data_IF_056627316095
#
_entry.id   IF_056627316095
#
_cell.length_a   1.000
_cell.length_b   1.000
_cell.length_c   1.000
_cell.angle_alpha   90.00
_cell.angle_beta   90.00
_cell.angle_gamma   90.00
#
_symmetry.space_group_name_H-M   'P 1'
#
loop_
_entity.id
_entity.type
_entity.pdbx_description
1 polymer ?
#
# COMPACT_ATOMS: atom_id res chain seq x y z
N UNK A 1 29.77 29.16 -19.78
CA UNK A 1 28.49 29.33 -20.30
C UNK A 1 27.67 28.39 -20.18
N UNK A 2 27.41 27.46 -18.65
CA UNK A 2 27.41 26.48 -18.85
C UNK A 2 26.14 25.27 -19.30
N UNK A 3 26.73 24.10 -19.44
CA UNK A 3 25.84 23.32 -20.22
C UNK A 3 25.08 22.37 -19.04
N UNK A 4 23.99 22.89 -18.68
CA UNK A 4 22.75 21.86 -17.95
C UNK A 4 22.31 20.73 -18.57
N UNK A 5 23.72 20.01 -18.12
CA UNK A 5 23.19 18.53 -18.89
C UNK A 5 22.87 17.30 -17.48
N UNK A 6 21.51 17.48 -17.30
CA UNK A 6 20.48 16.67 -16.55
C UNK A 6 21.11 15.47 -16.69
N UNK A 7 21.91 14.62 -15.57
CA UNK A 7 22.57 13.14 -15.99
C UNK A 7 21.29 12.39 -15.06
N UNK A 8 20.60 12.19 -16.30
CA UNK A 8 19.45 11.12 -16.36
C UNK A 8 19.36 9.98 -16.65
N UNK A 9 20.38 9.55 -16.79
CA UNK A 9 20.82 8.28 -17.18
C UNK A 9 20.92 7.19 -16.07
N UNK A 10 20.62 5.84 -15.80
CA UNK A 10 20.71 4.72 -15.31
C UNK A 10 19.81 4.70 -14.20
N UNK A 11 18.87 3.97 -14.59
CA UNK A 11 18.07 3.01 -13.97
C UNK A 11 17.11 2.89 -14.68
N UNK A 12 17.54 2.54 -15.88
CA UNK A 12 16.84 1.50 -16.96
C UNK A 12 17.21 0.33 -16.64
N UNK A 13 17.18 -0.18 -15.94
CA UNK A 13 17.03 -2.09 -15.89
C UNK A 13 16.41 -2.50 -14.57
N UNK A 14 14.92 -2.75 -14.78
CA UNK A 14 14.24 -3.74 -15.19
C UNK A 14 12.40 -2.74 -15.62
N UNK A 15 13.10 -2.53 -16.06
CA UNK A 15 11.45 -2.18 -16.34
C UNK A 15 10.51 -2.58 -17.10
N UNK A 16 10.89 -3.59 -17.95
CA UNK A 16 9.70 -4.56 -18.68
C UNK A 16 8.75 -5.65 -17.92
N UNK A 17 9.68 -5.94 -16.22
CA UNK A 17 9.02 -6.71 -15.52
C UNK A 17 8.35 -6.45 -14.13
N UNK A 18 8.69 -5.07 -13.91
CA UNK A 18 8.69 -4.45 -12.85
C UNK A 18 7.10 -3.92 -12.56
N UNK A 19 5.95 -3.48 -13.74
CA UNK A 19 4.95 -3.28 -13.72
C UNK A 19 3.87 -4.63 -13.47
N UNK A 20 4.29 -5.51 -13.55
CA UNK A 20 3.84 -6.98 -13.25
C UNK A 20 4.00 -7.43 -11.95
N UNK A 21 5.52 -6.74 -11.51
CA UNK A 21 5.69 -7.18 -9.80
C UNK A 21 4.70 -5.97 -8.58
N UNK A 22 4.59 -4.91 -9.00
CA UNK A 22 3.40 -3.95 -8.34
C UNK A 22 2.98 -3.20 -9.27
N UNK A 23 1.89 -3.74 -9.83
CA UNK A 23 0.94 -3.32 -10.66
C UNK A 23 -0.34 -2.54 -10.24
N UNK A 24 -0.31 -1.92 -8.51
CA UNK A 24 -1.64 -1.19 -8.20
C UNK A 24 -0.65 -0.26 -7.84
N UNK A 25 -1.59 0.92 -7.49
CA UNK A 25 -1.22 2.35 -6.69
C UNK A 25 -2.31 1.98 -5.53
N UNK A 26 -1.76 3.03 -4.99
CA UNK A 26 -2.31 2.90 -3.23
C UNK A 26 -4.25 3.08 -3.72
N UNK A 27 -5.03 3.55 -4.51
CA UNK A 27 -5.64 3.71 -4.93
C UNK A 27 -6.37 2.28 -5.34
N UNK A 28 -5.53 1.89 -6.44
CA UNK A 28 -5.44 0.27 -6.96
C UNK A 28 -5.97 -0.77 -5.82
N UNK A 29 -4.39 -0.82 -4.80
CA UNK A 29 -4.84 -1.86 -3.73
C UNK A 29 -6.06 -1.07 -3.32
N UNK A 30 -6.69 -0.39 -2.73
CA UNK A 30 -7.87 -0.45 -1.97
C UNK A 30 -9.02 -0.69 -2.40
N UNK A 31 -9.23 -0.60 -4.13
CA UNK A 31 -10.54 -0.93 -4.67
C UNK A 31 -10.18 -2.64 -4.72
N UNK A 32 -8.74 -3.67 -4.94
CA UNK A 32 -8.92 -4.89 -5.08
C UNK A 32 -8.85 -5.14 -3.35
N UNK A 33 -8.02 -5.02 -2.55
CA UNK A 33 -8.92 -5.41 -1.41
C UNK A 33 -10.20 -5.29 -0.81
N UNK A 34 -11.38 -4.50 -1.63
CA UNK A 34 -12.75 -4.09 -1.61
C UNK A 34 -13.27 -4.95 -2.25
N UNK A 35 -12.90 -5.13 -3.03
CA UNK A 35 -13.49 -6.35 -4.38
C UNK A 35 -13.22 -7.71 -4.02
N UNK A 36 -11.95 -7.89 -3.20
CA UNK A 36 -12.19 -9.20 -2.64
C UNK A 36 -12.65 -9.55 -0.94
N UNK A 37 -12.86 -8.53 -0.43
CA UNK A 37 -13.54 -8.49 0.74
C UNK A 37 -15.38 -8.89 0.11
N UNK A 38 -15.69 -8.37 -0.55
CA UNK A 38 -17.12 -8.36 -1.06
C UNK A 38 -17.62 -9.78 -1.68
N UNK A 39 -16.18 -10.31 -2.75
CA UNK A 39 -16.56 -11.45 -3.18
C UNK A 39 -16.70 -12.35 -2.24
N UNK A 40 -15.56 -12.12 -1.01
CA UNK A 40 -15.52 -13.21 0.21
C UNK A 40 -16.83 -13.03 1.12
N UNK A 41 -17.72 -11.74 1.19
CA UNK A 41 -18.36 -11.15 1.99
C UNK A 41 -17.99 -11.04 3.40
N UNK A 42 -17.26 -10.51 3.38
CA UNK A 42 -16.64 -10.07 4.61
C UNK A 42 -16.47 -8.75 4.51
N UNK A 43 -17.49 -7.97 5.87
CA UNK A 43 -17.72 -6.72 6.22
C UNK A 43 -16.91 -6.76 7.46
N UNK A 44 -16.07 -5.56 7.30
CA UNK A 44 -15.02 -5.11 8.37
C UNK A 44 -15.84 -4.02 9.29
N UNK A 45 -15.60 -4.23 11.02
CA UNK A 45 -15.79 -3.35 11.61
C UNK A 45 -14.52 -2.07 11.95
N UNK A 46 -14.98 -1.18 12.42
CA UNK A 46 -14.24 0.19 12.96
C UNK A 46 -15.19 -0.01 14.31
N UNK A 47 -14.61 0.37 15.55
CA UNK A 47 -15.28 1.17 16.61
C UNK A 47 -16.80 -0.12 16.63
N UNK A 48 -16.72 -0.87 16.51
CA UNK A 48 -18.35 -1.42 16.29
C UNK A 48 -18.88 -1.18 14.92
N UNK A 49 -18.88 -0.25 14.27
CA UNK A 49 -19.74 -0.26 13.32
C UNK A 49 -18.70 -0.53 11.91
N UNK A 50 -19.88 -1.31 10.76
CA UNK A 50 -19.62 -1.88 9.40
C UNK A 50 -18.78 -0.65 8.91
N UNK A 51 -17.73 -0.81 8.72
CA UNK A 51 -17.03 0.42 7.55
C UNK A 51 -16.58 -0.43 6.41
N UNK A 52 -15.96 0.56 4.98
CA UNK A 52 -15.56 0.24 4.13
C UNK A 52 -14.05 0.78 4.04
N UNK A 53 -13.70 -0.77 3.16
CA UNK A 53 -11.95 -0.58 3.54
C UNK A 53 -11.67 0.87 2.95
N UNK A 54 -11.31 2.04 3.27
CA UNK A 54 -10.74 2.74 2.92
C UNK A 54 -9.18 3.50 2.63
N UNK A 55 -8.89 4.85 2.11
CA UNK A 55 -7.13 4.98 2.28
C UNK A 55 -6.48 5.39 3.84
N UNK A 56 -7.74 5.70 4.39
CA UNK A 56 -7.19 5.50 5.70
C UNK A 56 -6.77 4.33 6.27
N UNK A 57 -7.57 3.13 6.30
CA UNK A 57 -7.50 2.42 6.84
C UNK A 57 -6.08 1.84 6.26
N UNK A 58 -6.02 1.79 4.61
CA UNK A 58 -4.49 1.46 4.19
C UNK A 58 -3.71 2.08 4.73
N UNK A 59 -3.63 3.20 4.98
CA UNK A 59 -2.16 3.72 5.49
C UNK A 59 -1.83 3.70 6.79
N UNK A 60 -2.97 3.44 7.63
CA UNK A 60 -2.95 2.08 8.67
C UNK A 60 -1.82 0.98 8.73
N UNK A 61 -2.49 0.31 7.75
CA UNK A 61 -1.37 -0.56 7.54
C UNK A 61 -0.26 -0.23 7.07
N UNK A 62 0.31 0.36 6.35
CA UNK A 62 1.46 0.61 5.65
C UNK A 62 1.85 1.67 7.02
N UNK A 63 1.83 1.91 8.04
CA UNK A 63 2.30 2.94 9.20
C UNK A 63 2.78 1.74 9.89
N UNK A 64 1.82 0.64 10.48
CA UNK A 64 2.19 0.20 11.68
C UNK A 64 3.14 -1.18 10.85
N UNK A 65 3.00 -1.61 9.88
CA UNK A 65 3.73 -2.65 9.13
C UNK A 65 5.08 -2.38 8.33
N UNK A 66 5.35 -0.97 8.40
CA UNK A 66 5.93 0.09 7.68
C UNK A 66 6.55 -0.81 5.96
N UNK A 67 5.48 -0.48 5.32
CA UNK A 67 4.99 -1.23 4.28
C UNK A 67 5.93 -0.61 2.91
N UNK A 68 6.34 0.75 3.21
CA UNK A 68 7.24 1.83 2.43
C UNK A 68 8.79 1.08 2.66
N UNK A 69 9.05 0.67 3.87
CA UNK A 69 10.73 0.12 3.92
C UNK A 69 11.19 -1.54 3.73
N UNK A 70 9.76 -2.20 3.14
CA UNK A 70 9.86 -3.28 2.59
C UNK A 70 9.25 -3.58 0.91
N UNK A 71 10.32 -3.70 0.97
CA UNK A 71 10.58 -3.82 -0.62
C UNK A 71 9.64 -4.82 -1.41
N UNK A 72 9.44 -5.79 -0.99
CA UNK A 72 8.42 -6.58 -0.98
C UNK A 72 6.96 -6.63 -1.06
N UNK A 73 6.68 -5.15 -0.33
CA UNK A 73 5.14 -4.96 -0.17
C UNK A 73 5.31 -3.22 -1.29
N UNK A 74 6.42 -2.52 -0.79
CA UNK A 74 5.95 -1.45 -1.96
C UNK A 74 7.44 -1.15 -2.48
N UNK A 75 7.10 0.05 -3.48
CA UNK A 75 8.18 0.77 -3.99
C UNK A 75 7.63 1.99 -4.82
N UNK A 76 8.55 2.82 -3.94
CA UNK A 76 8.56 4.10 -4.54
C UNK A 76 9.04 4.35 -6.36
N UNK A 77 8.85 4.35 -7.04
CA UNK A 77 8.40 4.69 -8.75
C UNK A 77 8.86 6.32 -9.05
N UNK A 78 8.98 6.86 -7.89
CA UNK A 78 8.98 8.56 -8.16
C UNK A 78 9.97 8.58 -9.39
N UNK A 79 9.98 9.53 -9.92
CA UNK A 79 11.07 9.96 -11.03
C UNK A 79 12.00 10.80 -10.33
N UNK A 80 13.73 11.12 -10.25
CA UNK A 80 14.13 11.88 -9.62
C UNK A 80 13.76 13.42 -9.95
N UNK A 81 12.78 13.49 -10.73
CA UNK A 81 12.11 15.37 -10.87
C UNK A 81 10.88 15.43 -10.40
N UNK A 82 10.03 14.03 -9.91
CA UNK A 82 8.84 14.42 -9.82
C UNK A 82 8.86 14.72 -8.03
N UNK A 83 8.35 15.80 -7.76
CA UNK A 83 8.00 16.43 -6.38
C UNK A 83 7.00 15.34 -5.58
N UNK A 84 5.89 14.73 -6.26
CA UNK A 84 5.22 13.84 -6.08
C UNK A 84 6.07 12.76 -5.56
N UNK A 85 5.54 11.64 -4.40
CA UNK A 85 5.78 10.41 -4.52
C UNK A 85 4.76 9.76 -5.18
N UNK A 86 5.24 8.44 -6.37
CA UNK A 86 4.73 7.78 -6.85
C UNK A 86 4.84 6.50 -6.09
N UNK A 87 4.48 6.37 -5.17
CA UNK A 87 4.20 5.01 -4.32
C UNK A 87 3.12 3.99 -5.01
N UNK A 88 3.81 2.62 -5.48
CA UNK A 88 3.41 1.22 -5.73
C UNK A 88 3.77 -0.09 -4.92
N UNK A 89 2.31 -0.83 -4.80
CA UNK A 89 2.53 -1.68 -4.44
C UNK A 89 1.94 -3.23 -4.91
N UNK A 90 2.98 -4.08 -4.41
CA UNK A 90 2.96 -5.32 -5.09
C UNK A 90 1.21 -6.39 -4.62
N UNK A 91 1.21 -7.15 -5.50
CA UNK A 91 0.42 -7.95 -5.23
C UNK A 91 0.15 -8.77 -3.83
N UNK A 92 1.32 -8.97 -3.28
CA UNK A 92 1.47 -9.64 -1.85
C UNK A 92 1.00 -8.36 -1.04
N UNK A 93 1.60 -7.37 -1.27
CA UNK A 93 1.11 -6.05 0.05
C UNK A 93 -0.76 -6.71 0.52
N UNK A 94 -1.60 -6.55 -1.00
CA UNK A 94 -2.91 -6.58 -0.73
C UNK A 94 -3.51 -7.97 -0.59
N UNK A 95 -2.70 -9.61 -0.95
CA UNK A 95 -2.66 -10.27 -0.03
C UNK A 95 -2.48 -10.22 1.22
N UNK A 96 -1.93 -9.66 1.86
CA UNK A 96 -1.25 -9.44 3.09
C UNK A 96 -2.50 -8.48 3.79
N UNK A 97 -3.00 -7.42 3.48
CA UNK A 97 -3.98 -6.82 4.63
C UNK A 97 -5.42 -7.97 4.19
N UNK A 98 -5.66 -8.00 2.61
CA UNK A 98 -6.85 -9.02 2.56
C UNK A 98 -6.88 -10.24 3.53
N UNK A 99 -5.73 -10.80 4.00
CA UNK A 99 -5.66 -12.11 4.58
C UNK A 99 -5.64 -11.94 6.53
N UNK A 100 -5.13 -10.48 6.30
CA UNK A 100 -5.09 -9.97 8.09
C UNK A 100 -6.53 -9.58 8.65
N UNK A 101 -6.87 -8.73 7.73
CA UNK A 101 -8.44 -8.40 7.61
C UNK A 101 -9.42 -9.54 7.37
N UNK A 102 -9.30 -10.91 6.64
CA UNK A 102 -10.07 -12.04 6.83
C UNK A 102 -9.79 -12.59 8.50
N UNK A 103 -8.96 -12.75 8.59
CA UNK A 103 -8.41 -13.00 9.88
C UNK A 103 -9.52 -12.72 11.17
N UNK A 104 -9.37 -11.27 11.14
CA UNK A 104 -9.97 -10.43 12.25
C UNK A 104 -10.88 -9.40 11.35
N UNK A 105 -11.52 -9.20 11.23
CA UNK A 105 -12.24 -8.58 10.08
C UNK A 105 -12.95 -7.57 11.33
N UNK A 106 -13.55 -7.89 12.80
CA UNK A 106 -14.13 -7.01 13.43
C UNK A 106 -12.92 -6.18 14.20
N UNK A 107 -12.20 -6.86 14.16
CA UNK A 107 -10.81 -5.75 15.75
C UNK A 107 -9.49 -5.90 15.18
N UNK A 108 -9.91 -5.89 13.58
CA UNK A 108 -8.11 -6.03 12.48
C UNK A 108 -7.79 -4.37 12.88
N UNK A 109 -8.83 -3.43 12.42
CA UNK A 109 -8.71 -2.11 12.07
C UNK A 109 -8.35 -1.31 13.79
N UNK A 110 -8.96 -1.77 14.56
CA UNK A 110 -8.51 -0.87 16.39
C UNK A 110 -7.55 -1.28 16.92
N UNK A 111 -7.10 -3.09 16.32
CA UNK A 111 -5.85 -3.59 16.89
C UNK A 111 -4.66 -2.84 16.25
N UNK A 112 -4.64 -2.35 15.17
CA UNK A 112 -3.74 -1.53 14.15
C UNK A 112 -3.66 -0.43 14.43
N UNK A 113 -4.68 0.47 14.66
CA UNK A 113 -4.74 1.74 15.82
C UNK A 113 -4.24 1.55 17.00
N UNK A 114 -4.20 1.06 17.58
CA UNK A 114 -4.08 0.48 19.15
C UNK A 114 -1.92 -0.10 19.10
N UNK A 115 -1.43 -0.64 18.20
CA UNK A 115 -0.40 -0.50 17.73
C UNK A 115 -0.27 0.87 17.41
N UNK A 116 -0.38 1.96 16.57
CA UNK A 116 -0.22 3.01 16.01
C UNK A 116 0.11 4.05 17.17
N UNK A 117 -0.81 3.97 18.51
CA UNK A 117 -0.55 4.68 19.40
C UNK A 117 -0.15 4.14 20.86
N UNK A 118 0.58 2.86 21.05
CA UNK A 118 1.10 2.29 22.34
C UNK A 118 2.97 2.68 21.65
N UNK A 119 3.01 3.01 20.72
CA UNK A 119 4.82 3.95 20.00
C UNK A 119 5.07 5.06 20.32
N UNK A 120 4.04 5.70 21.10
CA UNK A 120 4.59 6.83 21.78
C UNK A 120 5.20 7.15 23.29
#
# INVERSE_FOLDING_TARGET
MDKDAEQGIAIVKDVRDSSSYYPFTAKGCINEVRKRLKRARITIKWKGEDVTFNKFHFDLFVRVFSMKSNAKFAYDRKAKNEKASSWIYSQQAIDFIVRYLTKDPMNCLDQLRLKTTEKI
#
